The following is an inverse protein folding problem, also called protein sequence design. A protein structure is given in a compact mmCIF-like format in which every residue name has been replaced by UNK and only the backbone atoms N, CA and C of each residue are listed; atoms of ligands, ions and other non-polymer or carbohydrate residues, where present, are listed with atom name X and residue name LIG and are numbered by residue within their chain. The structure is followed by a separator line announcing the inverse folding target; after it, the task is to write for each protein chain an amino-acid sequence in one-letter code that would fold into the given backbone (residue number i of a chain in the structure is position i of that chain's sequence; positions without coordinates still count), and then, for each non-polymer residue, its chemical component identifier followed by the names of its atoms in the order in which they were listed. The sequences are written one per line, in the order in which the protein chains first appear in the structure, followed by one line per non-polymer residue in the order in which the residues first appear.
data_IF_689313874993
#
_entry.id   IF_689313874993
#
_cell.length_a   1.000
_cell.length_b   1.000
_cell.length_c   1.000
_cell.angle_alpha   90.00
_cell.angle_beta   90.00
_cell.angle_gamma   90.00
#
_symmetry.space_group_name_H-M   'P 1'
#
loop_
_entity.id
_entity.type
_entity.pdbx_description
1 polymer ?
#
# COMPACT_ATOMS: atom_id res chain seq x y z
N UNK A 1 5.52 -6.75 12.95
CA UNK A 1 7.00 -7.00 13.76
C UNK A 1 8.04 -7.48 12.76
N UNK A 2 8.51 -8.33 11.57
CA UNK A 2 9.76 -8.36 11.34
C UNK A 2 10.19 -6.93 10.49
N UNK A 3 9.20 -6.34 9.37
CA UNK A 3 10.02 -5.00 8.92
C UNK A 3 10.42 -4.05 9.80
N UNK A 4 9.79 -4.03 11.23
CA UNK A 4 9.81 -2.94 12.45
C UNK A 4 11.92 -2.91 12.80
N UNK A 5 11.98 -4.50 12.72
CA UNK A 5 13.77 -4.74 12.86
C UNK A 5 14.68 -4.17 11.97
N UNK A 6 14.23 -3.96 10.54
CA UNK A 6 14.67 -3.45 9.28
C UNK A 6 14.27 -1.94 9.06
N UNK A 7 13.51 -1.40 10.54
CA UNK A 7 13.51 0.26 10.40
C UNK A 7 12.75 0.34 9.08
N UNK A 8 12.01 -0.14 8.84
CA UNK A 8 11.11 0.00 7.32
C UNK A 8 10.00 1.06 8.01
N UNK A 9 9.47 1.74 7.30
CA UNK A 9 8.20 2.30 7.67
C UNK A 9 6.88 2.11 6.94
N UNK A 10 6.08 1.40 8.10
CA UNK A 10 5.10 0.73 7.66
C UNK A 10 3.28 1.74 7.56
N UNK A 11 2.61 1.46 6.79
CA UNK A 11 1.61 2.39 6.44
C UNK A 11 0.24 1.41 7.11
N UNK A 12 -0.92 2.06 7.90
CA UNK A 12 -1.90 1.55 8.67
C UNK A 12 -2.69 0.77 7.55
N UNK A 13 -3.38 1.73 6.70
CA UNK A 13 -3.98 1.42 5.54
C UNK A 13 -3.78 -0.13 5.02
N UNK A 14 -4.57 -1.38 4.94
CA UNK A 14 -4.54 -2.28 3.97
C UNK A 14 -5.43 -3.15 3.52
N UNK A 15 -5.25 -3.09 2.09
CA UNK A 15 -6.28 -3.79 1.12
C UNK A 15 -6.16 -4.90 1.13
N UNK A 16 -7.24 -6.08 1.52
CA UNK A 16 -7.10 -7.28 0.97
C UNK A 16 -8.06 -7.41 -0.61
N UNK A 17 -7.44 -8.04 -1.49
CA UNK A 17 -8.12 -8.32 -2.82
C UNK A 17 -8.18 -10.18 -2.57
N UNK A 18 -9.31 -10.20 -3.28
CA UNK A 18 -9.61 -11.66 -3.03
C UNK A 18 -9.76 -12.60 -4.43
N UNK A 19 -8.85 -13.26 -4.96
CA UNK A 19 -9.08 -13.94 -6.06
C UNK A 19 -10.26 -14.44 -6.91
N UNK A 20 -11.27 -14.75 -5.71
CA UNK A 20 -12.79 -15.12 -5.99
C UNK A 20 -13.65 -13.82 -6.85
N UNK A 21 -13.33 -12.45 -6.20
CA UNK A 21 -14.24 -11.47 -6.84
C UNK A 21 -13.26 -10.28 -7.54
N UNK A 22 -11.80 -10.07 -7.90
CA UNK A 22 -11.09 -9.13 -8.14
C UNK A 22 -10.32 -9.51 -9.16
N UNK A 23 -10.98 -11.47 -9.66
CA UNK A 23 -10.02 -11.40 -10.64
C UNK A 23 -10.88 -12.71 -11.44
N UNK A 24 -11.61 -11.95 -12.76
CA UNK A 24 -11.64 -12.88 -13.97
C UNK A 24 -11.18 -13.77 -14.49
N UNK A 25 -11.56 -15.22 -13.98
CA UNK A 25 -10.56 -16.14 -14.84
C UNK A 25 -9.22 -16.53 -14.21
N UNK A 26 -8.97 -15.87 -12.41
CA UNK A 26 -8.05 -16.10 -11.81
C UNK A 26 -6.46 -15.28 -12.79
N UNK A 27 -6.82 -14.51 -13.93
CA UNK A 27 -6.14 -13.87 -14.30
C UNK A 27 -5.82 -12.41 -14.65
N UNK A 28 -7.26 -11.76 -15.28
CA UNK A 28 -8.10 -10.20 -15.35
C UNK A 28 -8.07 -9.52 -14.36
N UNK A 29 -7.21 -8.92 -13.56
CA UNK A 29 -7.62 -8.21 -12.49
C UNK A 29 -8.63 -6.97 -12.49
N UNK A 30 -9.69 -7.46 -12.50
CA UNK A 30 -11.17 -6.58 -12.39
C UNK A 30 -11.65 -6.06 -10.98
N UNK A 31 -11.29 -5.32 -9.93
CA UNK A 31 -11.35 -5.29 -8.63
C UNK A 31 -12.65 -5.32 -8.56
N UNK A 32 -13.61 -5.17 -7.07
CA UNK A 32 -15.14 -4.77 -7.18
C UNK A 32 -14.69 -3.11 -6.87
N UNK A 33 -15.96 -2.65 -7.17
CA UNK A 33 -15.91 -0.81 -7.20
C UNK A 33 -15.75 -0.57 -5.49
N UNK A 34 -15.61 -0.94 -4.77
CA UNK A 34 -15.71 -0.83 -3.22
C UNK A 34 -14.26 -0.74 -2.98
N UNK A 35 -13.35 -1.77 -3.51
CA UNK A 35 -12.03 -1.23 -3.45
C UNK A 35 -11.06 -0.22 -3.69
N UNK A 36 -11.55 -0.06 -4.73
CA UNK A 36 -10.88 1.70 -5.24
C UNK A 36 -10.78 2.52 -3.95
N UNK A 37 -11.65 2.57 -3.62
CA UNK A 37 -11.33 3.97 -2.19
C UNK A 37 -10.38 3.46 -1.24
N UNK A 38 -10.10 2.07 -0.87
CA UNK A 38 -9.58 1.64 0.01
C UNK A 38 -8.07 1.47 -0.77
N UNK A 39 -7.92 1.21 -2.19
CA UNK A 39 -6.37 1.27 -2.59
C UNK A 39 -6.02 3.35 -2.65
N UNK A 40 -7.25 3.27 -2.86
CA UNK A 40 -6.27 5.12 -3.14
C UNK A 40 -6.33 5.56 -1.85
N UNK A 41 -7.23 5.37 -0.57
CA UNK A 41 -6.73 5.52 0.99
C UNK A 41 -5.10 5.09 1.24
N UNK A 42 -4.96 4.30 0.73
CA UNK A 42 -3.48 3.42 1.11
C UNK A 42 -2.13 4.10 0.38
N UNK A 43 -2.60 4.63 -1.38
CA UNK A 43 -2.22 5.04 -1.74
C UNK A 43 -1.65 6.53 -1.36
N UNK A 44 -2.70 6.77 -0.97
CA UNK A 44 -2.19 8.34 -0.30
C UNK A 44 -1.50 8.61 0.74
N UNK A 45 -1.70 7.59 1.69
CA UNK A 45 -1.06 7.24 3.13
C UNK A 45 0.42 6.79 2.82
N UNK A 46 0.54 6.07 1.90
CA UNK A 46 1.86 5.55 1.17
C UNK A 46 2.95 7.15 0.82
N UNK A 47 2.26 7.21 0.13
CA UNK A 47 3.10 9.01 -0.36
C UNK A 47 3.33 9.74 0.48
N UNK A 48 1.86 10.10 1.49
CA UNK A 48 2.43 11.26 2.29
C UNK A 48 3.56 11.35 3.28
N UNK A 49 3.56 9.35 3.91
CA UNK A 49 4.72 9.14 4.57
C UNK A 49 5.76 8.98 4.15
N UNK A 50 5.89 8.61 2.86
CA UNK A 50 7.25 8.63 1.84
C UNK A 50 7.60 9.66 1.39
N UNK A 51 6.96 10.96 1.43
CA UNK A 51 7.19 12.08 1.44
C UNK A 51 8.12 13.00 2.54
N UNK A 52 7.18 12.30 3.47
CA UNK A 52 7.65 13.04 4.60
C UNK A 52 8.86 12.76 5.26
N UNK A 53 8.98 11.20 5.41
CA UNK A 53 10.52 10.53 5.59
C UNK A 53 11.67 10.68 4.74
N UNK A 54 11.31 11.34 3.25
CA UNK A 54 12.17 11.49 2.37
C UNK A 54 13.50 11.84 2.80
N UNK A 55 13.49 13.60 3.35
CA UNK A 55 14.12 14.12 3.96
C UNK A 55 15.43 13.39 5.07
N UNK A 56 14.78 12.48 5.83
CA UNK A 56 15.71 11.63 6.63
C UNK A 56 16.88 10.86 6.00
N UNK A 57 15.68 10.23 4.32
CA UNK A 57 16.94 9.25 3.58
C UNK A 57 18.22 10.10 3.14
N UNK A 58 17.41 11.60 2.74
CA UNK A 58 18.47 12.17 1.59
C UNK A 58 19.47 12.64 2.65
N UNK A 59 19.57 13.04 4.01
CA UNK A 59 20.18 13.59 4.94
C UNK A 59 21.41 12.55 5.39
N UNK A 60 21.26 11.38 4.83
CA UNK A 60 22.30 10.08 5.42
C UNK A 60 23.22 9.38 3.91
N UNK A 61 22.91 9.99 2.52
CA UNK A 61 23.22 10.08 1.65
C UNK A 61 24.35 10.26 1.42
#
# INVERSE_FOLDING_TARGET
AVMAYLQVATVQNQVQLSLMTDFENFNVFKPAEHHEKSVNALLDQLVAWAGALKALREKTA
#
